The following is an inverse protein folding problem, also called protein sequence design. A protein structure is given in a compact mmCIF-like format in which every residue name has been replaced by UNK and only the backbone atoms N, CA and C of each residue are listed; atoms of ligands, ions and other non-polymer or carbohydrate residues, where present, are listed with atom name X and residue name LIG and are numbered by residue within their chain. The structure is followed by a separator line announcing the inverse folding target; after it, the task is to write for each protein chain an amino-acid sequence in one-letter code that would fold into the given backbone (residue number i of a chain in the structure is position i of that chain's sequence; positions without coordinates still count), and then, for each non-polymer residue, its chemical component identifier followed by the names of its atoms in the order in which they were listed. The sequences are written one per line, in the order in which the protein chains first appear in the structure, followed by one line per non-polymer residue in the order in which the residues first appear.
data_IF_946957956111
#
_entry.id   IF_946957956111
#
_cell.length_a   1.000
_cell.length_b   1.000
_cell.length_c   1.000
_cell.angle_alpha   90.00
_cell.angle_beta   90.00
_cell.angle_gamma   90.00
#
_symmetry.space_group_name_H-M   'P 1'
#
loop_
_entity.id
_entity.type
_entity.pdbx_description
1 polymer ?
#
# COMPACT_ATOMS: atom_id res chain seq x y z
N UNK A 1 33.20 -39.01 -7.99
CA UNK A 1 33.81 -37.83 -8.71
C UNK A 1 32.53 -37.26 -9.73
N UNK A 2 31.79 -37.70 -10.39
CA UNK A 2 30.51 -37.83 -11.06
C UNK A 2 29.10 -37.47 -9.85
N UNK A 3 29.07 -37.89 -9.22
CA UNK A 3 28.37 -37.49 -7.80
C UNK A 3 28.40 -36.13 -7.18
N UNK A 4 29.36 -35.94 -6.84
CA UNK A 4 30.11 -34.39 -6.20
C UNK A 4 29.41 -33.49 -6.98
N UNK A 5 30.12 -33.66 -8.72
CA UNK A 5 29.50 -32.23 -9.52
C UNK A 5 28.42 -32.15 -9.26
N UNK A 6 27.72 -33.06 -10.07
CA UNK A 6 25.66 -32.89 -9.99
C UNK A 6 25.37 -32.23 -8.81
N UNK A 7 25.70 -32.52 -7.31
CA UNK A 7 25.30 -31.72 -5.89
C UNK A 7 26.06 -30.52 -6.48
N UNK A 8 27.29 -30.17 -6.50
CA UNK A 8 27.82 -28.90 -6.86
C UNK A 8 26.87 -27.79 -7.65
N UNK A 9 26.65 -28.45 -8.65
CA UNK A 9 25.82 -27.85 -9.96
C UNK A 9 24.46 -27.53 -9.26
N UNK A 10 23.67 -28.73 -8.74
CA UNK A 10 22.35 -28.23 -8.10
C UNK A 10 22.83 -27.25 -6.79
N UNK A 11 23.57 -27.49 -6.29
CA UNK A 11 23.48 -26.37 -5.09
C UNK A 11 24.03 -24.33 -5.77
N UNK A 12 24.50 -24.70 -6.91
CA UNK A 12 24.87 -23.75 -7.44
C UNK A 12 23.40 -23.14 -8.39
N UNK A 13 22.74 -23.87 -8.93
CA UNK A 13 21.37 -23.74 -9.21
C UNK A 13 20.24 -23.26 -8.45
N UNK A 14 20.47 -23.48 -7.40
CA UNK A 14 19.45 -23.30 -6.24
C UNK A 14 19.71 -22.14 -5.76
N UNK A 15 21.00 -21.86 -5.51
CA UNK A 15 21.75 -20.29 -5.26
C UNK A 15 21.45 -19.42 -6.25
N UNK A 16 21.34 -19.75 -7.83
CA UNK A 16 21.38 -18.81 -8.37
C UNK A 16 19.42 -18.74 -8.57
N UNK A 17 18.89 -19.08 -8.15
CA UNK A 17 16.72 -19.14 -7.75
C UNK A 17 16.52 -18.25 -6.64
N UNK A 18 18.08 -18.16 -5.72
CA UNK A 18 17.73 -17.32 -3.95
C UNK A 18 18.03 -15.90 -4.80
N UNK A 19 18.75 -15.37 -5.81
CA UNK A 19 19.24 -14.43 -5.65
C UNK A 19 18.04 -13.08 -6.32
N UNK A 20 17.37 -13.64 -7.26
CA UNK A 20 16.52 -12.73 -7.88
C UNK A 20 14.96 -12.71 -6.90
N UNK A 21 15.76 -11.52 -5.72
CA UNK A 21 14.36 -10.86 -5.64
C UNK A 21 14.11 -10.13 -6.90
N UNK A 22 12.68 -10.68 -7.22
CA UNK A 22 11.91 -10.50 -8.47
C UNK A 22 12.00 -8.84 -8.44
N UNK A 23 12.49 -8.52 -9.89
CA UNK A 23 12.80 -7.19 -10.33
C UNK A 23 11.54 -6.37 -10.19
N UNK A 24 10.21 -6.57 -10.22
CA UNK A 24 9.26 -6.76 -9.37
C UNK A 24 9.48 -5.57 -7.69
N UNK A 25 9.65 -6.06 -6.83
CA UNK A 25 9.87 -5.42 -5.73
C UNK A 25 10.36 -4.32 -5.83
N UNK A 26 11.65 -4.03 -6.36
CA UNK A 26 11.92 -2.89 -6.82
C UNK A 26 10.70 -1.41 -7.27
N UNK A 27 10.10 -1.70 -7.86
CA UNK A 27 9.00 -0.88 -8.02
C UNK A 27 7.60 -0.69 -7.23
N UNK A 28 7.47 -1.57 -6.10
CA UNK A 28 6.58 -1.58 -5.21
C UNK A 28 6.94 -0.07 -4.33
N UNK A 29 5.56 0.34 -4.13
CA UNK A 29 5.85 1.69 -3.08
C UNK A 29 4.90 3.13 -3.83
N UNK A 30 5.55 3.77 -3.09
CA UNK A 30 4.62 5.05 -4.09
C UNK A 30 5.56 6.00 -4.81
N UNK A 31 5.13 6.55 -5.81
CA UNK A 31 5.72 7.38 -6.99
C UNK A 31 5.59 8.53 -7.14
N UNK A 32 6.09 10.13 -6.82
CA UNK A 32 5.41 11.28 -7.13
C UNK A 32 5.89 11.77 -8.47
N UNK A 33 5.02 11.99 -9.44
CA UNK A 33 5.17 12.60 -10.72
C UNK A 33 6.64 13.92 -10.51
N UNK A 34 7.89 13.77 -11.21
CA UNK A 34 9.20 14.70 -11.00
C UNK A 34 8.82 15.73 -11.24
N UNK A 35 7.99 16.89 -11.39
CA UNK A 35 8.06 18.31 -11.97
C UNK A 35 8.18 19.61 -10.30
N UNK A 36 9.38 19.98 -11.13
CA UNK A 36 10.31 21.20 -9.96
C UNK A 36 9.28 22.32 -10.14
N UNK A 37 7.97 22.79 -10.98
CA UNK A 37 7.19 23.38 -10.77
C UNK A 37 5.71 23.58 -10.88
N UNK A 38 5.37 22.58 -10.20
CA UNK A 38 4.18 21.80 -10.42
C UNK A 38 3.95 21.97 -9.11
N UNK A 39 2.42 22.82 -8.03
CA UNK A 39 2.57 22.85 -6.73
C UNK A 39 2.37 21.25 -6.29
N UNK A 40 1.33 20.75 -6.99
CA UNK A 40 0.99 19.42 -6.64
C UNK A 40 1.47 18.53 -7.82
N UNK A 41 1.99 17.00 -7.42
CA UNK A 41 1.92 15.82 -7.90
C UNK A 41 1.44 14.50 -8.28
N UNK A 42 0.96 14.51 -9.14
CA UNK A 42 0.19 12.79 -9.43
C UNK A 42 1.47 12.03 -8.04
N UNK A 43 1.10 11.14 -7.44
CA UNK A 43 1.15 9.61 -6.93
C UNK A 43 0.65 8.82 -6.88
N UNK A 44 1.53 7.88 -8.00
CA UNK A 44 1.15 6.81 -7.97
C UNK A 44 1.64 5.81 -6.80
N UNK A 45 0.54 4.52 -6.79
CA UNK A 45 1.41 3.74 -5.70
C UNK A 45 0.71 2.45 -6.46
N UNK A 46 2.29 1.68 -6.26
CA UNK A 46 2.05 0.25 -6.88
C UNK A 46 2.00 -0.82 -5.93
N UNK A 47 1.17 -1.50 -5.48
CA UNK A 47 1.44 -2.60 -4.30
C UNK A 47 1.23 -3.60 -4.66
N UNK A 48 1.82 -4.87 -3.70
CA UNK A 48 2.86 -5.66 -4.07
C UNK A 48 1.43 -6.66 -4.42
N UNK A 49 0.19 -6.78 -4.10
CA UNK A 49 -1.12 -7.27 -4.36
C UNK A 49 -1.64 -7.19 -5.79
N UNK A 50 -0.86 -6.36 -6.50
CA UNK A 50 -1.04 -6.20 -8.37
C UNK A 50 -2.02 -5.10 -8.32
N UNK A 51 -2.59 -4.30 -6.82
CA UNK A 51 -3.17 -3.53 -7.18
C UNK A 51 -2.65 -1.68 -7.06
N UNK A 52 -3.33 -0.76 -8.00
CA UNK A 52 -2.44 0.65 -8.09
C UNK A 52 -3.65 1.77 -7.74
N UNK A 53 -2.84 2.53 -7.55
CA UNK A 53 -3.85 4.14 -6.98
C UNK A 53 -2.92 5.09 -7.44
N UNK A 54 -3.82 6.06 -7.57
CA UNK A 54 -3.48 7.49 -8.38
C UNK A 54 -3.83 8.46 -7.20
N UNK A 55 -2.73 9.39 -6.67
CA UNK A 55 -3.67 10.23 -5.80
C UNK A 55 -3.24 11.46 -6.33
N UNK A 56 -4.20 12.36 -6.41
CA UNK A 56 -4.17 14.23 -7.11
C UNK A 56 -4.47 14.66 -5.76
N UNK A 57 -3.53 15.81 -5.10
CA UNK A 57 -4.48 16.74 -4.80
C UNK A 57 -5.30 17.72 -4.80
N UNK A 58 -5.15 17.82 -6.43
CA UNK A 58 -6.10 19.61 -7.17
C UNK A 58 -7.19 18.56 -7.45
N UNK A 59 -7.26 17.36 -7.39
CA UNK A 59 -8.85 16.88 -7.66
C UNK A 59 -9.71 16.53 -6.34
N UNK A 60 -8.87 17.24 -5.56
CA UNK A 60 -9.76 16.89 -4.12
C UNK A 60 -10.99 17.82 -3.99
N UNK A 61 -12.39 17.39 -4.09
CA UNK A 61 -13.46 18.25 -3.94
C UNK A 61 -13.78 18.86 -2.58
N UNK A 62 -13.07 20.05 -2.12
CA UNK A 62 -13.05 20.39 -0.63
C UNK A 62 -14.48 20.87 -0.96
N UNK A 63 -15.13 21.78 -1.88
CA UNK A 63 -16.60 22.36 -2.01
C UNK A 63 -18.01 21.44 -1.35
N UNK A 64 -17.50 19.69 -1.81
CA UNK A 64 -18.88 19.04 -1.47
C UNK A 64 -18.51 18.57 0.13
N UNK A 65 -17.42 18.55 0.95
CA UNK A 65 -17.02 18.98 2.31
C UNK A 65 -17.81 19.73 3.02
N UNK A 66 -17.63 20.84 2.64
CA UNK A 66 -17.95 22.18 2.99
C UNK A 66 -19.78 22.13 2.88
N UNK A 67 -20.03 21.49 1.97
CA UNK A 67 -21.78 22.02 2.00
C UNK A 67 -22.12 20.76 2.90
N UNK A 68 -21.53 19.52 2.74
CA UNK A 68 -22.29 18.26 3.22
C UNK A 68 -21.52 17.52 4.42
N UNK A 69 -20.82 18.08 5.12
CA UNK A 69 -19.70 17.43 5.92
C UNK A 69 -19.20 15.80 5.52
N UNK A 70 -19.59 15.71 4.39
CA UNK A 70 -18.34 14.36 3.87
C UNK A 70 -17.63 14.47 2.89
N UNK A 71 -16.67 13.95 2.47
CA UNK A 71 -16.13 13.92 1.43
C UNK A 71 -16.46 12.79 0.56
N UNK A 72 -16.16 12.85 -0.65
CA UNK A 72 -16.21 12.15 -2.00
C UNK A 72 -15.61 10.92 -1.35
N UNK A 73 -16.60 9.59 -2.09
CA UNK A 73 -16.26 7.99 -1.40
C UNK A 73 -14.74 8.02 -1.24
N UNK A 74 -13.57 8.90 -1.87
CA UNK A 74 -12.83 8.11 -2.62
C UNK A 74 -11.21 9.16 -1.78
N UNK A 75 -12.51 10.51 -1.49
CA UNK A 75 -11.10 11.42 -0.65
C UNK A 75 -10.70 11.49 0.12
N UNK A 76 -9.59 11.50 0.78
CA UNK A 76 -8.89 11.44 1.47
C UNK A 76 -8.19 12.50 2.57
N UNK A 77 -8.56 13.25 3.95
CA UNK A 77 -8.00 14.17 4.66
C UNK A 77 -6.52 13.68 5.55
N UNK A 78 -5.40 14.13 5.07
CA UNK A 78 -4.30 13.48 5.38
C UNK A 78 -3.76 14.95 6.76
N UNK A 79 -3.65 15.30 7.76
CA UNK A 79 -3.35 15.84 8.70
C UNK A 79 -3.72 17.31 8.32
N UNK A 80 -4.82 17.35 7.73
CA UNK A 80 -5.21 18.75 7.26
C UNK A 80 -5.56 18.53 5.88
N UNK A 81 -4.57 17.94 4.98
CA UNK A 81 -4.21 18.27 3.36
C UNK A 81 -5.43 17.40 3.18
N UNK A 82 -6.09 17.43 1.54
CA UNK A 82 -6.90 16.51 1.12
C UNK A 82 -6.16 16.77 -0.01
N UNK A 83 -6.49 15.07 -0.70
CA UNK A 83 -6.19 14.38 -1.76
C UNK A 83 -7.27 13.26 -2.53
N UNK A 84 -7.54 13.28 -3.89
CA UNK A 84 -8.20 12.49 -4.02
C UNK A 84 -7.73 11.45 -4.82
N UNK A 85 -7.90 10.09 -4.67
CA UNK A 85 -7.92 8.88 -5.29
C UNK A 85 -8.97 8.92 -6.57
N UNK A 86 -8.07 9.85 -7.54
CA UNK A 86 -8.65 9.91 -9.06
C UNK A 86 -8.86 8.63 -9.90
N UNK A 87 -7.90 7.90 -9.57
CA UNK A 87 -7.64 6.12 -10.63
C UNK A 87 -7.17 5.38 -9.87
N UNK A 88 -8.25 4.06 -9.39
CA UNK A 88 -7.71 3.00 -8.89
C UNK A 88 -7.36 1.59 -10.04
N UNK A 89 -6.77 0.05 -10.05
CA UNK A 89 -7.13 -0.72 -11.15
C UNK A 89 -5.85 -1.53 -10.31
N UNK A 90 -5.28 -2.70 -11.39
CA UNK A 90 -4.72 -3.58 -11.46
C UNK A 90 -3.21 -3.15 -12.54
N UNK A 91 -2.46 -3.84 -12.13
CA UNK A 91 -0.98 -3.69 -12.83
C UNK A 91 -0.24 -4.81 -13.14
N UNK A 92 0.17 -4.72 -13.53
CA UNK A 92 1.49 -6.20 -14.52
C UNK A 92 2.72 -5.57 -14.60
N UNK A 93 3.91 -6.22 -14.14
CA UNK A 93 5.13 -6.01 -15.07
C UNK A 93 5.76 -7.37 -15.64
N UNK A 94 5.93 -6.86 -17.00
CA UNK A 94 7.08 -7.97 -17.84
C UNK A 94 8.54 -7.94 -17.56
N UNK A 95 9.07 -8.53 -17.06
CA UNK A 95 10.52 -8.16 -16.80
C UNK A 95 11.58 -8.39 -18.21
N UNK A 96 10.73 -9.43 -18.81
CA UNK A 96 11.84 -9.47 -20.33
C UNK A 96 11.53 -8.10 -21.32
N UNK A 97 10.42 -7.44 -21.27
CA UNK A 97 10.20 -6.00 -22.36
C UNK A 97 10.41 -5.29 -21.58
N UNK A 98 10.36 -5.07 -20.23
CA UNK A 98 10.74 -4.06 -19.23
C UNK A 98 9.15 -2.99 -19.42
N UNK A 99 8.51 -3.78 -19.57
CA UNK A 99 6.73 -3.06 -19.74
C UNK A 99 6.04 -3.08 -18.63
N UNK A 100 5.45 -2.14 -17.71
CA UNK A 100 4.53 -2.14 -17.15
C UNK A 100 3.37 -1.76 -17.64
N UNK A 101 2.37 -2.25 -17.12
CA UNK A 101 0.96 -2.53 -18.07
C UNK A 101 -0.06 -2.11 -16.92
N UNK A 102 -0.77 -0.90 -16.86
CA UNK A 102 -2.00 -0.45 -15.66
C UNK A 102 -3.42 -1.00 -16.69
N UNK A 103 -3.93 -2.12 -16.02
CA UNK A 103 -5.59 -2.47 -16.77
C UNK A 103 -6.20 -2.15 -15.36
N UNK A 104 -7.80 -2.87 -16.01
CA UNK A 104 -8.71 -2.51 -15.02
C UNK A 104 -9.22 -0.92 -14.98
N UNK A 105 -8.95 0.00 -15.83
CA UNK A 105 -8.65 1.17 -15.31
C UNK A 105 -9.98 1.33 -14.54
N UNK A 106 -10.03 1.79 -13.38
CA UNK A 106 -11.44 2.71 -12.83
C UNK A 106 -10.94 4.17 -12.59
N UNK A 107 -11.43 5.21 -13.76
CA UNK A 107 -11.36 6.45 -13.42
C UNK A 107 -12.17 6.98 -12.95
N UNK A 108 -11.97 7.26 -11.48
CA UNK A 108 -13.09 7.88 -10.50
C UNK A 108 -13.76 9.20 -10.47
N UNK A 109 -12.70 10.15 -11.38
CA UNK A 109 -13.48 11.52 -11.84
C UNK A 109 -13.18 11.77 -13.22
N UNK A 110 -14.15 12.97 -13.24
CA UNK A 110 -14.46 12.89 -14.86
C UNK A 110 -13.56 13.44 -16.02
N UNK A 111 -12.06 13.86 -14.56
CA UNK A 111 -10.88 14.75 -14.92
C UNK A 111 -10.41 14.63 -14.18
N UNK A 112 -9.18 14.54 -14.66
CA UNK A 112 -7.58 14.47 -13.98
C UNK A 112 -6.20 14.38 -14.60
N UNK A 113 -5.51 14.97 -14.23
CA UNK A 113 -4.30 15.45 -14.66
C UNK A 113 -3.36 13.78 -15.15
N UNK A 114 -3.65 12.80 -14.63
CA UNK A 114 -2.42 11.40 -14.87
C UNK A 114 -3.88 11.07 -16.27
N UNK A 115 -4.82 11.18 -16.22
CA UNK A 115 -6.06 10.24 -17.54
C UNK A 115 -5.78 11.44 -18.59
N UNK A 116 -5.79 12.73 -18.95
CA UNK A 116 -5.65 13.54 -19.43
C UNK A 116 -3.42 13.44 -20.15
N UNK A 117 -2.90 13.12 -19.28
CA UNK A 117 -1.63 12.74 -19.96
C UNK A 117 -1.70 12.12 -21.17
N UNK A 118 -1.60 10.61 -20.13
CA UNK A 118 -1.45 9.68 -20.86
C UNK A 118 -2.66 8.88 -21.53
N UNK A 119 -4.19 9.33 -21.17
CA UNK A 119 -5.44 9.18 -21.67
C UNK A 119 -6.44 7.91 -20.86
N UNK A 120 -7.62 7.48 -21.21
CA UNK A 120 -8.56 7.09 -21.07
C UNK A 120 -9.03 5.50 -20.89
N UNK A 121 -8.11 5.22 -21.87
CA UNK A 121 -8.26 3.67 -22.57
C UNK A 121 -8.22 2.70 -21.41
N UNK A 122 -8.38 1.67 -21.49
CA UNK A 122 -9.23 0.83 -20.57
C UNK A 122 -7.53 0.28 -20.13
N UNK A 123 -6.52 -0.04 -20.74
CA UNK A 123 -5.36 -0.45 -20.69
C UNK A 123 -4.19 0.96 -20.51
N UNK A 124 -3.01 1.15 -20.21
CA UNK A 124 -2.06 2.04 -20.29
C UNK A 124 -0.42 0.93 -20.19
N UNK A 125 0.21 1.41 -21.11
CA UNK A 125 1.23 0.60 -21.46
C UNK A 125 2.84 1.49 -21.50
N UNK A 126 3.16 0.86 -20.69
CA UNK A 126 4.64 1.95 -20.24
C UNK A 126 5.70 1.31 -20.00
N UNK A 127 6.94 1.15 -21.40
CA UNK A 127 8.07 1.37 -20.73
C UNK A 127 8.94 1.73 -19.80
N UNK A 128 9.04 0.91 -18.38
CA UNK A 128 9.42 1.18 -17.52
C UNK A 128 11.20 1.19 -17.25
N UNK A 129 12.00 2.28 -17.33
CA UNK A 129 12.96 2.56 -16.73
C UNK A 129 14.00 2.81 -15.14
N UNK A 130 14.20 1.94 -14.88
CA UNK A 130 14.90 2.43 -13.16
C UNK A 130 16.18 3.14 -13.23
N UNK A 131 16.17 4.58 -12.69
CA UNK A 131 17.12 4.98 -13.06
C UNK A 131 17.92 4.91 -11.71
N UNK A 132 17.58 4.99 -10.54
CA UNK A 132 17.84 4.79 -9.40
C UNK A 132 17.07 4.25 -8.51
N UNK A 133 17.39 3.61 -7.17
CA UNK A 133 16.49 3.03 -6.01
C UNK A 133 15.28 4.12 -5.79
N UNK A 134 15.25 5.55 -5.86
CA UNK A 134 14.25 6.54 -5.58
C UNK A 134 14.25 7.63 -7.13
N UNK A 135 14.57 7.00 -8.12
CA UNK A 135 14.17 6.96 -8.99
C UNK A 135 13.76 6.30 -10.36
N UNK A 136 12.44 6.03 -11.27
CA UNK A 136 12.06 6.04 -12.50
C UNK A 136 12.04 6.82 -13.14
N UNK A 137 11.86 6.22 -14.61
CA UNK A 137 11.48 6.58 -15.88
C UNK A 137 10.15 5.71 -16.63
N UNK A 138 9.16 6.16 -16.74
CA UNK A 138 7.93 5.64 -17.44
C UNK A 138 7.84 6.41 -18.63
N UNK A 139 8.38 5.49 -19.46
CA UNK A 139 8.09 6.17 -21.23
C UNK A 139 6.76 5.32 -21.94
N UNK A 140 5.90 5.90 -22.76
CA UNK A 140 4.67 5.85 -23.54
C UNK A 140 4.65 6.31 -24.98
N UNK A 141 3.86 5.60 -25.65
CA UNK A 141 3.69 6.81 -26.86
C UNK A 141 2.75 7.86 -26.71
N UNK A 142 2.73 8.87 -27.28
CA UNK A 142 1.83 9.99 -27.76
C UNK A 142 1.84 10.20 -29.03
N UNK A 143 0.84 9.75 -29.90
CA UNK A 143 0.74 10.23 -31.09
C UNK A 143 2.10 9.48 -31.65
N UNK A 144 2.78 8.69 -32.36
CA UNK A 144 3.64 8.63 -32.50
C UNK A 144 4.89 8.48 -32.37
N UNK A 145 5.09 9.27 -31.08
CA UNK A 145 5.96 10.09 -30.12
C UNK A 145 6.62 9.42 -29.01
N UNK A 146 7.81 8.97 -28.91
CA UNK A 146 8.03 8.41 -26.98
C UNK A 146 7.85 9.68 -26.44
N UNK A 147 7.31 9.56 -25.09
CA UNK A 147 7.75 10.44 -24.03
C UNK A 147 8.00 10.14 -23.16
N UNK A 148 8.95 10.57 -22.18
CA UNK A 148 9.15 9.94 -20.97
C UNK A 148 9.13 10.87 -20.04
N UNK A 149 8.46 10.27 -18.73
CA UNK A 149 8.02 10.96 -17.75
C UNK A 149 9.07 10.32 -16.36
N UNK A 150 9.70 11.26 -15.22
CA UNK A 150 10.47 11.11 -14.37
C UNK A 150 9.68 10.38 -13.19
N UNK A 151 10.02 9.92 -12.21
CA UNK A 151 9.06 9.69 -10.66
C UNK A 151 10.21 9.81 -9.64
N UNK A 152 9.74 10.42 -8.95
CA UNK A 152 10.44 10.50 -7.47
C UNK A 152 9.93 9.61 -6.35
N UNK A 153 10.51 8.53 -5.64
CA UNK A 153 10.15 7.58 -4.87
C UNK A 153 9.33 8.21 -3.46
N UNK A 154 8.34 8.18 -3.19
CA UNK A 154 7.60 8.33 -2.17
C UNK A 154 7.85 7.96 -0.69
N UNK A 155 8.88 8.14 -0.01
CA UNK A 155 9.43 7.37 1.01
C UNK A 155 8.57 6.94 2.34
N UNK A 156 6.93 7.84 2.33
CA UNK A 156 6.80 8.01 3.25
C UNK A 156 5.83 7.12 3.22
N UNK A 157 5.06 6.61 2.18
CA UNK A 157 4.16 5.26 1.80
C UNK A 157 4.95 3.69 1.99
N UNK A 158 4.43 3.10 3.01
CA UNK A 158 4.98 1.43 2.94
C UNK A 158 3.98 0.76 3.34
N UNK A 159 4.10 -0.54 2.95
CA UNK A 159 3.56 -1.68 3.42
C UNK A 159 3.99 -2.32 4.56
N UNK A 160 3.31 -2.56 5.20
CA UNK A 160 3.67 -3.29 6.72
C UNK A 160 3.65 -4.87 6.66
N UNK A 161 4.16 -5.43 6.95
CA UNK A 161 3.52 -6.74 7.50
C UNK A 161 4.67 -7.29 9.04
N UNK A 162 4.17 -6.97 9.99
CA UNK A 162 4.71 -7.23 11.48
C UNK A 162 3.80 -8.18 12.55
N UNK A 163 4.75 -9.36 12.66
CA UNK A 163 4.56 -10.31 13.83
C UNK A 163 4.30 -9.46 15.09
N UNK A 164 3.32 -9.52 15.91
CA UNK A 164 3.58 -9.06 17.63
C UNK A 164 3.26 -10.65 17.58
N UNK A 165 3.79 -10.57 19.50
CA UNK A 165 3.44 -11.32 20.66
C UNK A 165 3.61 -10.42 22.28
N UNK A 166 3.06 -11.27 22.68
CA UNK A 166 3.03 -10.89 24.66
C UNK A 166 2.37 -10.97 25.56
N UNK A 167 2.46 -10.66 26.49
CA UNK A 167 1.90 -10.95 27.06
C UNK A 167 1.13 -9.95 28.25
N UNK A 168 -0.37 -9.85 28.76
CA UNK A 168 -0.97 -9.18 29.30
C UNK A 168 -1.03 -7.88 28.46
N UNK A 169 -1.41 -6.76 29.64
CA UNK A 169 -1.78 -5.08 28.73
C UNK A 169 -0.52 -4.89 28.12
N UNK A 170 -1.15 -4.18 27.10
CA UNK A 170 0.20 -3.81 25.71
C UNK A 170 -1.29 -2.48 24.77
N UNK A 171 -0.28 -1.78 24.71
CA UNK A 171 -0.06 -0.59 23.91
C UNK A 171 0.92 -0.61 22.73
N UNK A 172 0.67 -0.61 21.47
CA UNK A 172 1.32 -0.35 20.20
C UNK A 172 0.37 0.55 19.18
N UNK A 173 1.60 1.17 19.14
CA UNK A 173 1.00 2.44 17.29
C UNK A 173 1.89 1.95 16.50
N UNK A 174 1.40 2.35 15.44
CA UNK A 174 1.76 2.16 14.19
C UNK A 174 1.68 3.37 13.35
N UNK A 175 2.07 4.20 12.62
CA UNK A 175 2.86 5.16 12.16
C UNK A 175 2.13 5.04 10.57
N UNK A 176 1.64 5.71 9.48
CA UNK A 176 0.71 5.23 8.60
C UNK A 176 1.04 6.83 7.54
N UNK A 177 1.28 6.91 6.02
CA UNK A 177 1.26 7.74 5.56
C UNK A 177 -0.03 8.24 5.34
N UNK A 178 -1.32 7.59 5.52
CA UNK A 178 -2.71 7.94 5.38
C UNK A 178 -3.15 7.59 3.55
N UNK A 179 -2.48 6.50 3.13
CA UNK A 179 -2.56 6.12 1.83
C UNK A 179 -3.17 4.77 1.52
N UNK A 180 -2.76 3.85 2.93
CA UNK A 180 -3.05 2.70 3.50
C UNK A 180 -4.35 2.92 2.93
N UNK A 181 -4.78 1.70 2.09
CA UNK A 181 -6.37 1.34 2.07
C UNK A 181 -7.14 0.64 2.79
N UNK A 182 -6.36 -0.65 3.67
CA UNK A 182 -6.36 -2.18 4.10
C UNK A 182 -5.41 -1.99 5.30
N UNK A 183 -6.20 -2.70 6.71
CA UNK A 183 -5.50 -3.47 7.49
C UNK A 183 -5.87 -4.57 7.35
N UNK A 184 -5.55 -5.76 7.47
CA UNK A 184 -5.95 -7.27 7.44
C UNK A 184 -5.15 -7.79 8.91
N UNK A 185 -6.30 -7.49 9.62
CA UNK A 185 -5.51 -8.30 11.03
C UNK A 185 -5.46 -9.39 11.19
N UNK A 186 -4.66 -10.41 12.25
CA UNK A 186 -4.97 -11.45 12.99
C UNK A 186 -4.58 -11.45 14.02
N UNK A 187 -5.32 -12.29 14.77
CA UNK A 187 -5.27 -12.09 15.92
C UNK A 187 -5.56 -13.46 16.64
N UNK A 188 -4.66 -13.71 17.86
CA UNK A 188 -5.34 -15.28 18.38
C UNK A 188 -5.02 -14.97 20.69
N UNK A 189 -5.90 -14.87 21.09
CA UNK A 189 -5.68 -15.07 23.09
C UNK A 189 -5.93 -16.03 23.58
N UNK A 190 -4.66 -16.61 24.07
CA UNK A 190 -4.87 -18.12 24.30
C UNK A 190 -5.23 -18.10 25.76
N UNK A 191 -6.18 -18.97 26.17
CA UNK A 191 -6.71 -19.06 27.28
C UNK A 191 -7.81 -18.44 27.83
N UNK A 192 -6.89 -17.14 28.55
CA UNK A 192 -7.84 -15.82 29.20
C UNK A 192 -8.26 -15.12 27.83
N UNK A 193 -9.41 -14.43 28.61
CA UNK A 193 -9.97 -13.31 27.70
C UNK A 193 -9.64 -12.23 27.47
N UNK A 194 -9.11 -11.83 26.82
CA UNK A 194 -8.27 -10.44 26.04
C UNK A 194 -9.22 -9.68 25.58
N UNK A 195 -9.45 -8.44 25.37
CA UNK A 195 -10.26 -7.06 24.88
C UNK A 195 -8.44 -6.72 23.62
N UNK A 196 -8.97 -6.45 22.57
CA UNK A 196 -8.09 -5.88 21.54
C UNK A 196 -9.33 -4.52 21.26
N UNK A 197 -8.54 -3.40 21.43
CA UNK A 197 -9.44 -2.07 20.92
C UNK A 197 -8.12 -1.69 19.89
N UNK A 198 -8.80 -1.21 18.68
CA UNK A 198 -7.88 -0.66 17.43
C UNK A 198 -8.47 0.77 17.48
N UNK A 199 -7.68 1.84 17.60
CA UNK A 199 -8.18 3.25 17.49
C UNK A 199 -7.23 4.13 16.68
N UNK A 200 -7.73 5.33 16.05
CA UNK A 200 -6.86 5.67 15.02
C UNK A 200 -6.65 7.29 15.97
N UNK A 201 -5.64 8.17 15.53
CA UNK A 201 -5.09 8.89 16.03
C UNK A 201 -5.55 9.86 16.84
N UNK A 202 -7.11 10.46 16.44
CA UNK A 202 -8.71 10.65 17.36
C UNK A 202 -8.56 9.91 18.78
N UNK A 203 -8.81 8.84 18.68
CA UNK A 203 -9.06 8.12 19.75
C UNK A 203 -10.69 7.28 18.92
N UNK A 204 -10.47 7.53 17.89
CA UNK A 204 -12.30 6.87 17.34
C UNK A 204 -11.94 5.38 17.07
N UNK A 205 -12.79 4.57 17.69
CA UNK A 205 -12.80 3.26 17.44
C UNK A 205 -12.79 2.46 16.01
N UNK A 206 -11.75 1.89 15.22
CA UNK A 206 -11.58 1.25 13.75
C UNK A 206 -11.93 -0.16 14.54
N UNK A 207 -11.64 -0.63 15.70
CA UNK A 207 -12.28 -1.85 15.60
C UNK A 207 -12.51 -2.38 17.43
N UNK A 208 -13.63 -3.42 17.38
CA UNK A 208 -12.86 -3.50 19.20
C UNK A 208 -13.31 -5.27 18.92
N UNK A 209 -12.93 -5.79 19.73
CA UNK A 209 -13.06 -7.38 20.35
C UNK A 209 -14.29 -7.12 21.78
N UNK A 210 -15.32 -8.63 21.86
CA UNK A 210 -15.66 -8.44 23.17
C UNK A 210 -14.15 -9.06 23.91
N UNK A 211 -14.25 -9.18 25.42
CA UNK A 211 -13.09 -10.33 25.91
C UNK A 211 -13.27 -11.46 25.76
N UNK A 212 -12.08 -11.91 24.56
CA UNK A 212 -12.79 -13.40 24.17
C UNK A 212 -11.66 -14.22 24.42
N UNK A 213 -11.62 -15.43 24.87
CA UNK A 213 -10.02 -16.57 24.20
C UNK A 213 -10.74 -16.48 23.06
N UNK A 214 -9.64 -16.89 21.97
CA UNK A 214 -9.72 -17.64 21.16
C UNK A 214 -9.39 -19.08 20.85
N UNK A 215 -9.93 -19.67 20.51
CA UNK A 215 -9.68 -21.17 19.89
C UNK A 215 -8.69 -21.46 19.24
N UNK A 216 -9.06 -20.51 18.13
CA UNK A 216 -8.12 -20.49 16.77
C UNK A 216 -8.02 -19.36 16.16
N UNK A 217 -6.71 -18.77 15.60
CA UNK A 217 -6.43 -17.55 14.78
C UNK A 217 -8.08 -17.05 14.39
N UNK A 218 -8.64 -15.83 14.69
CA UNK A 218 -9.12 -14.64 13.70
C UNK A 218 -8.68 -14.13 13.06
N UNK A 219 -9.18 -13.31 12.19
CA UNK A 219 -8.69 -12.75 10.50
C UNK A 219 -9.57 -11.50 10.53
N UNK A 220 -9.85 -10.22 10.44
CA UNK A 220 -10.40 -9.44 10.11
C UNK A 220 -9.90 -8.33 8.83
N UNK A 221 -10.54 -7.93 8.05
CA UNK A 221 -10.07 -6.47 7.29
C UNK A 221 -10.48 -5.26 7.90
N UNK A 222 -10.16 -4.40 7.87
CA UNK A 222 -10.78 -3.13 7.85
C UNK A 222 -10.02 -2.10 7.30
N UNK A 223 -11.14 -1.19 6.86
CA UNK A 223 -10.49 0.25 5.80
C UNK A 223 -9.51 1.10 6.59
N UNK A 224 -8.73 1.57 6.19
CA UNK A 224 -7.85 2.30 6.59
C UNK A 224 -8.13 4.10 5.69
N UNK A 225 -8.81 4.30 4.91
CA UNK A 225 -9.07 5.65 4.45
C UNK A 225 -8.62 6.73 5.36
N UNK A 226 -7.87 7.28 5.20
CA UNK A 226 -6.83 8.69 5.54
C UNK A 226 -6.60 8.01 7.17
N UNK A 227 -6.28 7.10 7.87
CA UNK A 227 -5.69 6.94 8.92
C UNK A 227 -4.36 6.93 8.74
N UNK A 228 -3.60 7.60 9.52
CA UNK A 228 -2.66 8.29 9.98
C UNK A 228 -1.66 7.29 10.67
N UNK A 229 -2.27 6.86 12.04
CA UNK A 229 -1.61 6.02 13.14
C UNK A 229 -3.12 4.97 13.54
N UNK A 230 -2.78 4.25 13.74
CA UNK A 230 -3.22 3.17 14.59
C UNK A 230 -2.66 2.55 15.74
N UNK A 231 -4.04 2.47 17.33
CA UNK A 231 -3.13 2.48 18.51
C UNK A 231 -3.47 1.07 19.06
N UNK A 232 -2.77 -0.06 18.95
CA UNK A 232 -3.57 -1.16 19.31
C UNK A 232 -3.37 -1.05 20.86
N UNK A 233 -4.67 -1.65 21.61
CA UNK A 233 -4.51 -1.54 23.14
C UNK A 233 -4.95 -3.06 23.22
N UNK A 234 -4.30 -3.47 23.99
CA UNK A 234 -4.84 -4.98 24.00
C UNK A 234 -4.91 -5.17 25.84
N UNK A 235 -6.48 -5.54 26.76
CA UNK A 235 -6.68 -5.30 27.92
C UNK A 235 -7.19 -6.86 28.34
N UNK A 236 -6.53 -6.89 29.19
CA UNK A 236 -6.63 -8.07 30.28
C UNK A 236 -6.70 -7.98 31.83
N UNK A 237 -7.82 -8.18 32.71
CA UNK A 237 -7.88 -8.32 33.94
C UNK A 237 -6.59 -9.19 34.94
N UNK A 238 -6.26 -10.21 33.80
CA UNK A 238 -5.55 -10.90 34.65
C UNK A 238 -4.02 -10.62 33.82
N UNK A 239 -3.18 -10.57 34.21
CA UNK A 239 -1.64 -10.29 34.07
C UNK A 239 -0.74 -11.18 33.39
N UNK A 240 -1.55 -12.31 33.07
CA UNK A 240 -0.65 -13.67 32.60
C UNK A 240 -1.55 -13.88 31.35
N UNK A 241 -2.41 -13.00 30.42
CA UNK A 241 -2.69 -13.76 29.36
C UNK A 241 -1.53 -13.57 28.20
N UNK A 242 -1.51 -14.43 27.58
CA UNK A 242 -0.90 -14.85 25.88
C UNK A 242 -1.52 -14.26 24.83
N UNK A 243 -0.56 -13.47 24.00
CA UNK A 243 -1.33 -13.13 22.55
C UNK A 243 -0.53 -13.12 21.37
N UNK A 244 -1.17 -13.24 20.41
CA UNK A 244 -0.11 -12.69 18.95
C UNK A 244 -1.12 -12.00 18.05
N UNK A 245 -0.71 -11.05 17.56
CA UNK A 245 -1.07 -10.43 16.38
C UNK A 245 -0.32 -10.26 15.44
N UNK A 246 -0.99 -10.72 13.79
CA UNK A 246 -0.13 -10.62 12.49
C UNK A 246 -1.11 -9.03 12.54
N UNK A 247 0.09 -7.97 11.75
CA UNK A 247 -0.67 -6.94 10.96
C UNK A 247 -0.02 -7.26 10.02
N UNK A 248 -0.73 -7.04 8.99
CA UNK A 248 -0.84 -6.55 7.58
C UNK A 248 -1.35 -5.32 6.63
N UNK A 249 -0.54 -4.53 6.30
CA UNK A 249 -1.22 -2.85 6.13
C UNK A 249 -0.83 -2.41 4.36
N UNK A 250 -1.84 -2.18 3.69
CA UNK A 250 -1.44 -2.20 2.28
C UNK A 250 -1.75 -0.66 2.09
#
# INVERSE_FOLDING_TARGET
MRLVFRIILFILLIHNSAYSQSEEKRFLGGWFFACDICEFNDLIILRSDHHYFIYNPNSADISSFELTGELKSNDIKIDGAYTAMNEKGTWEYNSSTKQLVLKERNILEEWTDFSEAYGREKELAFSLKQLSENEIELCFDKKGKQVCEKYERNNKYREINEDHTGTGNQLKEILLSGYETVLKLSYEFYKEPDQLILEDKSGKVLFNTDRIATSKRKTIEIPLKGVTKLVFKISNEQNNSKWKINVEIK
#
